data_IF_325550740714
#
_entry.id   IF_325550740714
#
_cell.length_a   1.000
_cell.length_b   1.000
_cell.length_c   1.000
_cell.angle_alpha   90.00
_cell.angle_beta   90.00
_cell.angle_gamma   90.00
#
_symmetry.space_group_name_H-M   'P 1'
#
loop_
_entity.id
_entity.type
_entity.pdbx_description
1 polymer ?
#
# COMPACT_ATOMS: atom_id res chain seq x y z
N UNK A 1 -15.79 48.14 45.68
CA UNK A 1 -16.43 49.87 45.48
C UNK A 1 -16.21 49.92 43.98
N UNK A 2 -17.49 49.77 43.12
CA UNK A 2 -17.77 50.76 41.65
C UNK A 2 -16.95 50.10 40.81
N UNK A 3 -17.68 50.20 39.86
CA UNK A 3 -18.97 49.95 38.51
C UNK A 3 -18.65 49.62 37.33
N UNK A 4 -19.66 48.82 36.51
CA UNK A 4 -19.66 48.80 35.38
C UNK A 4 -19.70 50.03 34.69
N UNK A 5 -19.26 49.78 33.07
CA UNK A 5 -19.93 50.71 31.93
C UNK A 5 -18.47 50.94 31.41
N UNK A 6 -18.79 51.17 29.83
CA UNK A 6 -19.23 50.35 28.96
C UNK A 6 -18.76 51.06 27.44
N UNK A 7 -19.57 50.97 26.41
CA UNK A 7 -19.23 51.08 25.06
C UNK A 7 -18.17 51.26 23.92
N UNK A 8 -17.91 50.39 23.44
CA UNK A 8 -17.50 50.09 22.23
C UNK A 8 -16.84 51.50 21.34
N UNK A 9 -15.68 51.39 20.24
CA UNK A 9 -16.10 51.65 19.17
C UNK A 9 -14.90 50.81 18.35
N UNK A 10 -14.98 50.47 17.70
CA UNK A 10 -14.27 49.70 16.68
C UNK A 10 -13.93 50.68 15.37
N UNK A 11 -12.28 50.80 15.27
CA UNK A 11 -11.45 51.96 14.22
C UNK A 11 -10.13 51.15 14.19
N UNK A 12 -10.28 50.55 12.66
CA UNK A 12 -9.61 49.73 12.24
C UNK A 12 -8.43 51.07 11.55
N UNK A 13 -7.09 50.87 12.25
CA UNK A 13 -6.25 51.73 11.39
C UNK A 13 -4.99 50.48 10.84
N UNK A 14 -4.91 50.73 9.44
CA UNK A 14 -3.93 49.80 8.64
C UNK A 14 -2.76 49.94 9.44
N UNK A 15 -1.99 48.44 9.50
CA UNK A 15 -0.80 48.01 9.81
C UNK A 15 -0.52 47.08 8.38
N UNK A 16 0.43 47.99 7.93
CA UNK A 16 1.36 46.64 7.09
C UNK A 16 2.15 45.67 7.54
N UNK A 17 1.49 44.69 7.31
CA UNK A 17 2.04 43.21 7.95
C UNK A 17 2.57 42.82 6.69
N UNK A 18 3.40 42.05 6.63
CA UNK A 18 4.68 41.59 5.79
C UNK A 18 3.90 40.16 5.18
N UNK A 19 3.66 40.13 3.43
CA UNK A 19 3.38 39.50 2.65
C UNK A 19 4.41 38.21 2.93
N UNK A 20 4.29 37.20 4.02
CA UNK A 20 4.74 36.19 3.62
C UNK A 20 4.19 35.32 3.00
N UNK A 21 4.07 34.70 1.86
CA UNK A 21 3.12 34.39 0.88
C UNK A 21 3.81 32.85 1.50
N UNK A 22 2.68 32.15 2.08
CA UNK A 22 2.55 30.70 2.57
C UNK A 22 2.11 30.19 0.99
N UNK A 23 3.16 30.00 0.21
CA UNK A 23 2.81 28.41 -0.16
C UNK A 23 2.56 27.41 0.23
N UNK A 24 0.93 27.03 0.29
CA UNK A 24 0.39 26.17 0.70
C UNK A 24 0.84 24.98 -0.24
N UNK A 25 1.99 24.47 0.24
CA UNK A 25 2.40 23.56 -1.21
C UNK A 25 1.67 22.12 -0.28
N UNK A 26 0.17 22.61 -1.13
CA UNK A 26 -1.03 21.24 -0.88
C UNK A 26 -0.26 19.97 -1.92
N UNK A 27 1.32 19.29 -2.16
CA UNK A 27 1.15 18.17 -2.64
C UNK A 27 0.11 17.17 -1.57
N UNK A 28 -0.97 17.00 -2.78
CA UNK A 28 -1.78 15.99 -1.98
C UNK A 28 -0.84 14.49 -2.33
N UNK A 29 0.00 14.10 -1.52
CA UNK A 29 0.54 12.72 -1.44
C UNK A 29 -0.69 11.62 -2.13
N UNK A 30 -0.97 11.37 -3.20
CA UNK A 30 -1.17 10.47 -3.83
C UNK A 30 -1.17 9.10 -3.45
N UNK A 31 -1.81 8.77 -2.20
CA UNK A 31 -2.07 7.41 -1.96
C UNK A 31 -2.62 6.42 -3.07
N UNK A 32 -2.03 5.52 -3.39
CA UNK A 32 -2.96 4.29 -4.84
C UNK A 32 -3.85 3.94 -3.32
N UNK A 33 -5.27 3.72 -3.70
CA UNK A 33 -6.28 3.35 -2.47
C UNK A 33 -5.98 2.12 -3.03
N UNK A 34 -4.43 1.40 -2.24
CA UNK A 34 -4.61 -0.32 -2.17
C UNK A 34 -4.00 -0.82 -3.69
N UNK A 35 -2.95 -1.44 -3.82
CA UNK A 35 -2.57 -2.02 -5.13
C UNK A 35 -3.91 -3.37 -5.57
N UNK A 36 -3.93 -3.66 -6.83
CA UNK A 36 -4.93 -3.98 -7.42
C UNK A 36 -4.53 -5.83 -7.45
N UNK A 37 -5.88 -6.46 -7.41
CA UNK A 37 -5.60 -7.69 -6.95
C UNK A 37 -4.55 -8.06 -8.39
N UNK A 38 -3.61 -9.23 -7.86
CA UNK A 38 -2.81 -10.14 -9.04
C UNK A 38 -3.35 -11.39 -9.22
N UNK A 39 -3.58 -11.79 -10.22
CA UNK A 39 -4.03 -13.34 -10.93
C UNK A 39 -4.67 -13.29 -12.03
N UNK A 40 -5.07 -14.50 -12.25
CA UNK A 40 -5.60 -14.63 -13.94
C UNK A 40 -7.17 -13.85 -13.53
N UNK A 41 -7.58 -12.86 -14.60
CA UNK A 41 -8.59 -11.79 -14.19
C UNK A 41 -8.70 -10.44 -13.56
N UNK A 42 -7.08 -10.38 -13.64
CA UNK A 42 -6.82 -8.72 -13.28
C UNK A 42 -5.78 -7.88 -14.14
N UNK A 43 -5.87 -6.63 -13.53
CA UNK A 43 -5.11 -6.22 -14.09
C UNK A 43 -3.68 -5.91 -13.84
N UNK A 44 -2.82 -7.00 -13.97
CA UNK A 44 -1.41 -7.21 -13.17
C UNK A 44 -0.62 -6.51 -13.80
N UNK A 45 -0.07 -5.61 -13.02
CA UNK A 45 1.22 -4.66 -13.36
C UNK A 45 2.29 -5.35 -12.97
N UNK A 46 3.62 -4.51 -13.61
CA UNK A 46 4.77 -5.72 -13.84
C UNK A 46 5.16 -5.49 -12.70
N UNK A 47 5.67 -4.22 -11.62
CA UNK A 47 6.18 -4.09 -10.64
C UNK A 47 5.10 -5.13 -9.36
N UNK A 48 4.04 -5.38 -9.63
CA UNK A 48 3.01 -5.87 -8.48
C UNK A 48 3.63 -7.70 -8.98
N UNK A 49 3.41 -7.69 -10.24
CA UNK A 49 3.85 -9.33 -10.33
C UNK A 49 5.34 -9.34 -9.75
N UNK A 50 6.12 -8.42 -10.17
CA UNK A 50 7.77 -8.71 -9.56
C UNK A 50 8.19 -8.71 -8.14
N UNK A 51 7.24 -7.86 -7.59
CA UNK A 51 7.26 -8.49 -6.53
C UNK A 51 6.47 -9.74 -5.54
N UNK A 52 5.15 -10.04 -6.32
CA UNK A 52 4.91 -11.35 -6.22
C UNK A 52 6.32 -12.64 -6.61
N UNK A 53 6.69 -12.30 -7.45
CA UNK A 53 7.63 -13.28 -7.92
C UNK A 53 9.17 -13.36 -7.10
N UNK A 54 9.61 -11.76 -6.44
CA UNK A 54 10.72 -11.67 -5.62
C UNK A 54 10.14 -12.83 -4.14
N UNK A 55 9.03 -12.32 -3.84
CA UNK A 55 8.48 -12.75 -2.67
C UNK A 55 8.32 -14.40 -2.79
N UNK A 56 7.92 -14.89 -3.49
CA UNK A 56 7.77 -16.47 -3.60
C UNK A 56 9.44 -16.92 -3.36
N UNK A 57 10.55 -15.96 -4.67
CA UNK A 57 11.51 -16.86 -4.83
C UNK A 57 12.58 -16.98 -2.92
N UNK A 58 12.16 -15.83 -2.18
CA UNK A 58 12.65 -15.55 -1.40
C UNK A 58 11.70 -16.39 0.18
N UNK A 59 10.92 -16.52 -0.23
CA UNK A 59 10.19 -17.43 1.03
C UNK A 59 10.16 -19.00 1.06
N UNK A 60 10.18 -19.39 2.67
CA UNK A 60 10.31 -20.78 2.56
C UNK A 60 9.63 -21.69 1.73
N UNK A 61 8.45 -21.35 0.93
CA UNK A 61 7.64 -22.03 0.22
C UNK A 61 8.42 -23.05 -0.92
N UNK A 62 8.11 -24.08 -0.93
CA UNK A 62 9.30 -25.01 -2.17
C UNK A 62 8.74 -24.99 -3.37
N UNK A 63 9.22 -23.70 -3.78
CA UNK A 63 8.63 -23.04 -4.78
C UNK A 63 9.34 -21.74 -5.66
N UNK A 64 9.85 -22.12 -6.38
CA UNK A 64 11.00 -20.69 -7.89
C UNK A 64 10.57 -20.32 -8.90
N UNK A 65 10.16 -19.36 -9.11
CA UNK A 65 9.63 -19.09 -10.43
C UNK A 65 10.39 -17.63 -10.67
N UNK A 66 10.59 -17.30 -11.95
CA UNK A 66 11.44 -16.37 -12.72
C UNK A 66 11.01 -15.00 -12.01
N UNK A 67 11.85 -13.99 -12.17
CA UNK A 67 11.39 -12.82 -11.71
C UNK A 67 11.70 -11.70 -12.82
N UNK A 68 10.45 -11.59 -13.77
CA UNK A 68 10.38 -11.10 -14.55
C UNK A 68 9.34 -9.67 -15.31
N UNK A 69 8.23 -9.88 -13.90
CA UNK A 69 7.46 -8.98 -13.97
C UNK A 69 6.15 -9.10 -14.72
N UNK A 70 6.51 -10.80 -14.93
CA UNK A 70 4.72 -10.96 -15.66
C UNK A 70 4.54 -11.91 -15.51
N UNK A 71 3.11 -11.60 -15.45
CA UNK A 71 1.96 -12.58 -14.87
C UNK A 71 1.91 -14.16 -16.15
N UNK A 72 2.55 -15.37 -15.42
CA UNK A 72 2.30 -16.28 -16.19
C UNK A 72 2.14 -17.36 -15.45
N UNK A 73 1.43 -18.89 -15.85
CA UNK A 73 1.11 -19.96 -15.36
C UNK A 73 1.97 -20.55 -14.17
N UNK A 74 3.54 -19.99 -14.32
CA UNK A 74 4.56 -20.49 -13.33
C UNK A 74 4.38 -19.78 -11.85
N UNK A 75 3.96 -18.12 -12.63
CA UNK A 75 3.97 -17.43 -10.92
C UNK A 75 2.43 -17.74 -10.30
N UNK A 76 1.45 -17.87 -11.46
CA UNK A 76 0.51 -18.95 -10.74
C UNK A 76 0.22 -19.58 -9.87
N UNK A 77 0.89 -21.32 -10.28
CA UNK A 77 1.90 -21.93 -9.53
C UNK A 77 2.47 -21.48 -8.29
N UNK A 78 3.01 -20.46 -8.44
CA UNK A 78 4.32 -19.85 -7.13
C UNK A 78 3.41 -19.39 -6.40
N UNK A 79 2.15 -18.74 -6.66
CA UNK A 79 1.36 -18.31 -5.77
C UNK A 79 0.55 -19.18 -5.11
N UNK A 80 -0.07 -20.52 -5.61
CA UNK A 80 -0.88 -21.68 -5.19
C UNK A 80 0.51 -22.21 -4.12
N UNK A 81 1.03 -22.44 -4.55
CA UNK A 81 2.86 -23.01 -3.60
C UNK A 81 2.44 -22.12 -2.22
N UNK A 82 2.85 -20.98 -2.22
CA UNK A 82 3.16 -19.73 -1.09
C UNK A 82 2.01 -20.21 -0.14
N UNK A 83 0.94 -20.04 -0.90
CA UNK A 83 -0.45 -20.08 -0.12
C UNK A 83 -0.45 -21.31 -0.19
N UNK A 84 0.27 -22.61 -0.21
CA UNK A 84 -0.72 -23.51 0.73
C UNK A 84 0.86 -23.97 1.80
N UNK A 85 1.94 -23.66 1.23
CA UNK A 85 3.05 -23.52 2.34
C UNK A 85 2.43 -22.48 3.63
N UNK A 86 1.96 -21.68 3.76
CA UNK A 86 1.41 -20.95 4.71
C UNK A 86 0.40 -20.83 5.10
N UNK A 87 -0.73 -22.00 5.06
CA UNK A 87 -1.59 -23.03 5.57
C UNK A 87 -1.16 -23.92 6.55
N UNK A 88 -0.10 -24.29 5.91
CA UNK A 88 0.52 -25.21 6.87
C UNK A 88 1.73 -24.87 8.14
N UNK A 89 1.72 -23.85 8.06
CA UNK A 89 2.78 -23.33 9.22
C UNK A 89 2.33 -21.82 9.91
N UNK A 90 1.09 -21.72 9.13
CA UNK A 90 0.66 -19.97 10.18
C UNK A 90 -0.25 -20.10 10.02
N UNK A 91 -0.82 -18.69 10.38
CA UNK A 91 -2.16 -18.35 10.30
C UNK A 91 -2.88 -16.69 10.19
N UNK A 92 -3.62 -16.40 9.75
CA UNK A 92 -5.04 -16.97 9.12
C UNK A 92 -4.71 -18.15 7.42
N UNK A 93 -5.70 -18.55 7.45
CA UNK A 93 -5.68 -19.26 6.22
C UNK A 93 -5.99 -18.28 5.07
N UNK A 94 -5.16 -18.65 3.60
CA UNK A 94 -5.52 -18.39 2.57
C UNK A 94 -6.23 -19.14 1.94
N UNK A 95 -6.97 -18.55 0.31
CA UNK A 95 -7.60 -19.57 -0.27
C UNK A 95 -6.10 -19.90 -0.90
N UNK A 96 -6.19 -21.04 -1.71
CA UNK A 96 -5.25 -21.53 -2.61
C UNK A 96 -5.91 -21.33 -3.75
N UNK A 97 -5.66 -20.08 -4.43
CA UNK A 97 -6.56 -19.88 -5.73
C UNK A 97 -5.60 -18.96 -6.54
N UNK A 98 -4.21 -18.90 -6.41
CA UNK A 98 -3.45 -18.08 -7.19
C UNK A 98 -3.46 -16.79 -7.51
N UNK A 99 -4.31 -16.18 -6.56
CA UNK A 99 -4.28 -14.92 -6.75
C UNK A 99 -4.23 -13.81 -5.45
N UNK A 100 -3.51 -13.11 -5.80
CA UNK A 100 -2.66 -12.44 -4.49
C UNK A 100 -3.97 -10.66 -4.54
N UNK A 101 -4.60 -11.83 -3.63
CA UNK A 101 -5.69 -10.53 -3.02
C UNK A 101 -4.92 -9.91 -1.58
N UNK A 102 -5.76 -9.21 -0.51
CA UNK A 102 -5.45 -8.41 0.19
C UNK A 102 -4.87 -9.19 1.66
N UNK A 103 -5.53 -10.25 1.56
CA UNK A 103 -5.15 -11.51 2.44
C UNK A 103 -3.42 -11.94 2.30
N UNK A 104 -3.44 -12.80 1.07
CA UNK A 104 -2.34 -13.02 0.30
C UNK A 104 -1.33 -12.08 0.52
N UNK A 105 -1.59 -10.94 0.23
CA UNK A 105 -0.69 -9.59 -0.06
C UNK A 105 -0.38 -9.37 1.65
N UNK A 106 -0.53 -9.54 2.46
CA UNK A 106 -0.25 -8.98 3.91
C UNK A 106 0.71 -10.29 4.39
N UNK A 107 0.57 -11.98 4.07
CA UNK A 107 1.87 -12.56 4.20
C UNK A 107 2.81 -12.54 3.14
N UNK A 108 2.67 -11.98 2.14
CA UNK A 108 4.17 -12.21 0.80
C UNK A 108 4.32 -11.35 1.72
N UNK A 109 3.94 -9.37 1.87
CA UNK A 109 5.12 -8.51 2.33
C UNK A 109 6.19 -9.05 3.62
N UNK A 110 6.09 -10.08 4.04
CA UNK A 110 7.19 -10.67 4.75
C UNK A 110 9.02 -10.95 4.03
N UNK A 111 8.58 -11.29 2.53
CA UNK A 111 9.51 -11.83 1.74
C UNK A 111 9.67 -10.52 0.56
N UNK A 112 9.07 -9.96 0.30
CA UNK A 112 9.46 -8.63 -0.34
C UNK A 112 10.51 -8.21 -0.33
N UNK A 113 11.47 -7.54 -1.62
CA UNK A 113 12.00 -5.97 -1.66
C UNK A 113 11.54 -5.03 -0.85
N UNK A 114 12.75 -4.29 -0.69
CA UNK A 114 11.98 -2.19 -0.24
C UNK A 114 11.45 -2.06 -1.62
N UNK A 115 10.03 -1.33 -1.37
CA UNK A 115 9.36 -0.33 -2.05
C UNK A 115 8.02 -1.23 -2.74
N UNK A 116 7.82 -2.65 -2.01
CA UNK A 116 6.60 -3.47 -3.01
C UNK A 116 5.16 -3.24 -1.93
N UNK A 117 5.45 -2.39 -1.25
CA UNK A 117 4.28 -2.41 -0.50
C UNK A 117 2.84 -1.68 -0.85
N UNK A 118 3.86 -0.52 -2.18
CA UNK A 118 2.88 -0.26 -2.91
C UNK A 118 2.44 -0.22 -4.07
N UNK A 119 2.83 -1.49 -4.56
CA UNK A 119 2.14 -2.63 -5.43
C UNK A 119 1.61 -4.03 -5.20
N UNK A 120 1.30 -4.65 -4.21
CA UNK A 120 1.13 -5.93 -3.40
C UNK A 120 -0.30 -4.71 -2.44
N UNK A 121 -1.19 -6.33 -2.93
CA UNK A 121 -2.53 -5.43 -2.42
C UNK A 121 -2.31 -6.02 -0.81
N UNK A 122 -2.78 -4.94 0.16
CA UNK A 122 -2.82 -5.43 1.58
C UNK A 122 -4.31 -4.84 2.02
N UNK A 123 -4.32 -5.17 3.29
CA UNK A 123 -5.67 -5.16 4.21
C UNK A 123 -5.90 -3.77 4.64
N UNK A 124 -4.88 -2.82 4.14
CA UNK A 124 -5.06 -1.35 4.98
C UNK A 124 -5.77 -1.09 5.82
#
# INVERSE_FOLDING_TARGET
MTAMRGTARAGALAGALLAAASMALTGTAHASTGAGWIGYGYANTHNGVLCVQEAIDNSPAPYHVGTDGLFGPETHAGIKAFQSWWNQHYSPHLSVDGVVGPQTGDQILGWVGAGCSLYVPTTD
#
